data_IF_622201817839
#
_entry.id   IF_622201817839
#
_cell.length_a   1.000
_cell.length_b   1.000
_cell.length_c   1.000
_cell.angle_alpha   90.00
_cell.angle_beta   90.00
_cell.angle_gamma   90.00
#
_symmetry.space_group_name_H-M   'P 1'
#
loop_
_entity.id
_entity.type
_entity.pdbx_description
1 polymer ?
#
# COMPACT_ATOMS: atom_id res chain seq x y z
N UNK A 1 4.11 -15.89 4.37
CA UNK A 1 3.02 -15.20 3.02
C UNK A 1 2.60 -13.86 4.11
N UNK A 2 2.41 -12.79 3.08
CA UNK A 2 2.18 -11.68 4.33
C UNK A 2 0.18 -12.23 4.73
N UNK A 3 -0.08 -11.89 5.34
CA UNK A 3 -1.25 -11.92 6.10
C UNK A 3 -1.87 -10.87 6.81
N UNK A 4 -2.23 -9.43 6.39
CA UNK A 4 -2.27 -8.52 6.54
C UNK A 4 -3.92 -8.25 7.50
N UNK A 5 -3.78 -7.49 9.06
CA UNK A 5 -4.74 -7.45 9.91
C UNK A 5 -5.45 -6.40 9.42
N UNK A 6 -5.50 -5.50 8.47
CA UNK A 6 -6.38 -4.97 8.09
C UNK A 6 -5.97 -4.07 6.54
N UNK A 7 -7.04 -4.21 5.91
CA UNK A 7 -6.99 -3.97 4.16
C UNK A 7 -7.74 -3.10 4.03
N UNK A 8 -6.95 -1.42 3.89
CA UNK A 8 -7.80 -0.48 3.34
C UNK A 8 -7.83 -0.51 1.36
N UNK A 9 -9.19 0.02 1.10
CA UNK A 9 -9.53 -0.42 -0.13
C UNK A 9 -10.09 0.73 -0.55
N UNK A 10 -9.95 1.43 -1.84
CA UNK A 10 -10.76 2.34 -2.69
C UNK A 10 -11.90 1.60 -3.31
N UNK A 11 -12.86 2.33 -3.55
CA UNK A 11 -14.18 1.67 -4.22
C UNK A 11 -14.35 0.85 -5.20
N UNK A 12 -13.26 1.71 -6.37
CA UNK A 12 -12.57 1.31 -7.61
C UNK A 12 -12.06 0.75 -8.16
N UNK A 13 -11.59 -0.26 -7.00
CA UNK A 13 -10.55 -1.40 -7.36
C UNK A 13 -11.61 -2.62 -7.76
N UNK A 14 -13.17 -2.91 -7.45
CA UNK A 14 -13.97 -3.78 -7.34
C UNK A 14 -14.26 -3.62 -8.99
N UNK A 15 -14.00 -3.01 -9.26
CA UNK A 15 -14.29 -2.81 -11.32
C UNK A 15 -12.92 -3.87 -12.26
N UNK A 16 -11.82 -3.83 -11.21
CA UNK A 16 -10.78 -4.67 -11.84
C UNK A 16 -10.94 -6.18 -10.83
N UNK A 17 -10.59 -7.03 -11.85
CA UNK A 17 -10.93 -8.42 -11.59
C UNK A 17 -9.26 -9.14 -10.40
N UNK A 18 -8.11 -8.06 -10.59
CA UNK A 18 -7.21 -8.30 -9.07
C UNK A 18 -8.12 -7.89 -8.31
N UNK A 19 -8.76 -6.55 -7.97
CA UNK A 19 -9.27 -5.92 -7.00
C UNK A 19 -10.48 -6.92 -5.69
N UNK A 20 -11.39 -7.14 -7.26
CA UNK A 20 -12.24 -8.54 -6.39
C UNK A 20 -11.67 -9.54 -6.07
N UNK A 21 -10.59 -9.80 -6.62
CA UNK A 21 -9.80 -11.39 -5.88
C UNK A 21 -8.90 -11.14 -4.69
N UNK A 22 -8.47 -10.24 -4.61
CA UNK A 22 -8.05 -9.86 -3.35
C UNK A 22 -8.51 -9.16 -2.27
N UNK A 23 -9.59 -8.69 -2.11
CA UNK A 23 -10.71 -8.78 -1.76
C UNK A 23 -11.34 -9.71 -0.88
N UNK A 24 -11.53 -10.77 -2.12
CA UNK A 24 -12.15 -12.52 -1.35
C UNK A 24 -11.13 -12.51 -0.69
N UNK A 25 -9.79 -13.08 -1.36
CA UNK A 25 -8.86 -13.46 -0.20
C UNK A 25 -8.31 -13.40 0.74
N UNK A 26 -8.70 -12.08 1.24
CA UNK A 26 -8.25 -11.17 2.55
C UNK A 26 -9.60 -11.38 3.47
N UNK A 27 -10.28 -11.47 2.80
CA UNK A 27 -11.45 -11.38 3.36
C UNK A 27 -11.80 -12.86 4.57
N UNK A 28 -11.41 -13.76 3.41
CA UNK A 28 -11.33 -15.35 3.88
C UNK A 28 -10.23 -15.09 4.74
N UNK A 29 -9.21 -14.83 5.07
CA UNK A 29 -7.96 -14.74 5.67
C UNK A 29 -8.54 -13.95 6.85
N UNK A 30 -9.72 -13.76 7.48
CA UNK A 30 -10.16 -12.74 8.71
C UNK A 30 -9.43 -11.08 8.61
N UNK A 31 -9.13 -10.57 7.30
CA UNK A 31 -8.84 -9.40 7.64
C UNK A 31 -9.82 -8.48 7.98
N UNK A 32 -9.59 -7.32 8.54
CA UNK A 32 -10.74 -5.92 8.40
C UNK A 32 -10.67 -5.27 7.40
N UNK A 33 -11.71 -5.47 6.55
CA UNK A 33 -11.86 -4.56 5.38
C UNK A 33 -12.50 -3.11 5.49
N UNK A 34 -11.61 -2.21 5.29
CA UNK A 34 -11.78 -0.76 5.17
C UNK A 34 -12.06 0.00 4.15
N UNK A 35 -13.15 0.95 3.79
CA UNK A 35 -13.33 1.34 2.24
C UNK A 35 -12.82 3.03 3.07
N UNK A 36 -11.68 3.62 1.57
CA UNK A 36 -11.29 5.04 1.55
C UNK A 36 -11.25 5.47 0.40
N UNK A 37 -11.51 6.82 0.74
CA UNK A 37 -11.66 7.58 -0.32
C UNK A 37 -10.29 7.80 -1.39
N UNK A 38 -9.22 7.53 -0.80
CA UNK A 38 -7.73 7.97 -1.08
C UNK A 38 -6.43 6.96 -0.71
N UNK A 39 -6.06 6.49 -1.67
CA UNK A 39 -4.79 4.81 -1.21
C UNK A 39 -3.37 6.45 -0.66
N UNK A 40 -3.40 7.71 -1.02
CA UNK A 40 -2.33 8.62 -1.02
C UNK A 40 -2.88 9.21 0.09
N UNK A 41 -3.97 9.17 0.39
CA UNK A 41 -4.52 10.01 1.79
C UNK A 41 -4.99 9.33 3.12
N UNK A 42 -5.09 8.29 3.92
CA UNK A 42 -6.20 7.61 4.90
C UNK A 42 -5.90 8.77 5.59
N UNK A 43 -6.53 9.53 6.59
CA UNK A 43 -6.53 10.28 7.69
C UNK A 43 -6.11 9.75 9.21
N UNK A 44 -6.99 8.85 9.01
CA UNK A 44 -7.07 7.48 10.12
C UNK A 44 -5.17 7.08 10.12
N UNK A 45 -5.00 6.62 9.51
CA UNK A 45 -3.55 6.00 9.80
C UNK A 45 -2.08 7.07 9.84
N UNK A 46 -3.00 8.45 9.57
CA UNK A 46 -1.81 9.71 9.45
C UNK A 46 -1.54 10.02 10.76
N UNK A 47 -2.71 10.37 11.53
CA UNK A 47 -3.12 10.60 12.48
C UNK A 47 -2.38 9.64 14.04
N UNK A 48 -2.22 8.33 13.54
CA UNK A 48 -1.36 7.16 14.20
C UNK A 48 -0.07 7.70 15.21
N UNK A 49 -0.30 7.61 16.31
CA UNK A 49 1.15 8.04 16.98
C UNK A 49 1.88 6.94 16.31
N UNK A 50 3.81 7.76 16.07
CA UNK A 50 4.92 6.56 15.30
C UNK A 50 5.20 5.30 16.38
N UNK A 51 4.46 5.01 17.49
CA UNK A 51 4.89 3.73 18.33
C UNK A 51 3.69 2.85 17.19
N UNK A 52 2.87 3.18 16.69
CA UNK A 52 1.86 2.23 15.55
C UNK A 52 2.71 2.16 14.61
N UNK A 53 3.54 2.30 14.26
CA UNK A 53 4.69 2.28 12.85
C UNK A 53 4.55 0.92 12.71
N UNK A 54 4.80 -0.02 13.59
CA UNK A 54 5.22 -1.81 13.52
C UNK A 54 3.88 -2.05 13.38
N UNK A 55 3.01 -1.62 13.55
CA UNK A 55 1.42 -2.38 13.34
C UNK A 55 1.10 -2.35 11.77
N UNK A 56 1.04 -0.93 11.45
CA UNK A 56 1.30 -0.29 10.43
C UNK A 56 1.31 -1.41 8.84
N UNK A 57 2.55 -1.51 9.08
CA UNK A 57 3.46 -2.75 8.25
C UNK A 57 2.87 -3.60 7.97
N UNK A 58 1.88 -4.40 9.17
CA UNK A 58 0.93 -4.91 8.55
C UNK A 58 -0.49 -5.05 8.15
N UNK A 59 -0.57 -3.45 7.88
CA UNK A 59 -1.76 -3.26 6.87
C UNK A 59 -1.26 -3.29 5.41
N UNK A 60 -2.64 -3.47 4.61
CA UNK A 60 -2.04 -3.53 3.35
C UNK A 60 -3.23 -2.47 2.94
N UNK A 61 -3.01 -2.05 2.01
CA UNK A 61 -3.69 -0.75 1.08
C UNK A 61 -3.77 -1.06 -0.34
N UNK A 62 -5.14 -1.05 -0.87
CA UNK A 62 -5.52 -1.93 -2.10
C UNK A 62 -6.44 -0.07 -2.74
N UNK A 63 -5.38 0.38 -4.33
CA UNK A 63 -6.45 1.45 -5.00
C UNK A 63 -6.05 0.92 -5.98
N UNK A 64 -6.53 2.05 -6.83
CA UNK A 64 -6.46 2.07 -8.48
C UNK A 64 -5.32 2.92 -8.89
N UNK A 65 -4.09 2.59 -9.95
CA UNK A 65 -2.92 3.38 -10.26
C UNK A 65 -4.16 4.52 -10.80
N UNK A 66 -3.73 5.79 -10.66
CA UNK A 66 -4.28 6.35 -11.76
C UNK A 66 -3.20 7.28 -12.90
N UNK A 67 -1.63 7.49 -11.72
CA UNK A 67 -0.27 7.71 -13.03
C UNK A 67 0.07 6.79 -14.04
N UNK A 68 0.36 6.92 -14.90
CA UNK A 68 1.18 6.07 -15.87
C UNK A 68 2.39 6.66 -16.67
N UNK A 69 2.40 7.55 -15.79
CA UNK A 69 4.00 8.62 -15.99
C UNK A 69 5.41 7.92 -15.50
N UNK A 70 6.11 7.61 -16.74
CA UNK A 70 7.70 6.83 -16.37
C UNK A 70 8.57 8.46 -16.01
N UNK A 71 9.24 7.96 -14.50
CA UNK A 71 10.03 8.63 -13.98
C UNK A 71 11.58 8.35 -14.44
N UNK A 72 12.41 9.55 -15.16
CA UNK A 72 14.02 9.46 -15.34
C UNK A 72 14.47 8.78 -14.18
N UNK A 73 15.27 7.82 -14.56
CA UNK A 73 16.20 7.33 -13.40
C UNK A 73 17.56 6.87 -14.20
N UNK A 74 18.81 7.98 -13.57
CA UNK A 74 20.38 7.80 -13.86
C UNK A 74 21.06 6.67 -13.33
N UNK A 75 20.34 5.58 -12.17
CA UNK A 75 21.06 5.48 -11.06
C UNK A 75 21.11 3.85 -11.91
N UNK A 76 19.52 2.52 -11.80
CA UNK A 76 19.67 1.58 -12.63
C UNK A 76 18.83 1.46 -13.98
N UNK A 77 18.51 2.42 -13.90
CA UNK A 77 17.83 1.65 -15.14
C UNK A 77 17.28 3.19 -15.58
N UNK A 78 16.83 3.32 -16.91
CA UNK A 78 16.57 4.23 -17.48
C UNK A 78 15.27 5.11 -17.05
N UNK A 79 14.20 4.42 -16.37
CA UNK A 79 13.12 4.86 -16.38
C UNK A 79 12.32 4.06 -14.71
N UNK A 80 11.92 4.52 -13.96
CA UNK A 80 11.23 4.06 -13.19
C UNK A 80 9.47 3.84 -13.56
N UNK A 81 9.50 2.81 -13.90
CA UNK A 81 7.89 2.65 -14.47
C UNK A 81 6.87 2.35 -13.28
N UNK A 82 5.33 2.91 -13.51
CA UNK A 82 4.74 2.81 -12.94
C UNK A 82 4.36 1.49 -11.92
N UNK A 83 5.12 1.35 -10.89
CA UNK A 83 5.01 0.06 -10.04
C UNK A 83 3.70 -0.79 -9.56
N UNK A 84 3.23 -1.87 -9.65
CA UNK A 84 1.89 -2.33 -8.96
C UNK A 84 1.80 -2.51 -7.84
N UNK A 85 3.15 -1.88 -7.28
CA UNK A 85 3.27 -1.77 -5.45
C UNK A 85 3.69 -0.35 -5.00
N UNK A 86 3.67 0.07 -4.00
CA UNK A 86 4.47 0.79 -3.09
C UNK A 86 4.79 0.55 -2.01
N UNK A 87 5.31 0.91 -1.25
CA UNK A 87 6.01 1.03 0.32
C UNK A 87 6.52 -0.58 0.25
N UNK A 88 6.19 -1.19 1.54
CA UNK A 88 6.62 -2.61 1.81
C UNK A 88 6.41 -3.00 3.76
N UNK A 89 5.71 -4.52 3.41
CA UNK A 89 5.30 -4.94 4.74
C UNK A 89 7.17 -5.40 5.71
N UNK A 90 8.30 -4.95 5.36
CA UNK A 90 9.37 -5.35 6.05
C UNK A 90 9.74 -4.00 6.67
N UNK A 91 10.51 -4.27 7.75
CA UNK A 91 11.14 -3.30 8.56
C UNK A 91 12.40 -3.35 8.80
N UNK A 92 13.33 -3.29 7.12
CA UNK A 92 14.89 -2.75 7.45
C UNK A 92 15.25 -1.72 8.17
N UNK A 93 16.30 -1.53 8.95
CA UNK A 93 17.13 -0.71 9.92
C UNK A 93 17.25 0.54 9.22
N UNK A 94 17.62 -0.03 7.65
CA UNK A 94 18.17 1.28 7.06
C UNK A 94 17.63 1.44 5.59
N UNK A 95 16.01 1.19 6.01
CA UNK A 95 15.10 1.54 5.02
C UNK A 95 15.01 2.88 4.23
N UNK A 96 15.36 3.50 3.71
CA UNK A 96 15.62 4.76 2.83
C UNK A 96 14.08 5.38 2.51
N UNK A 97 12.97 4.33 2.74
CA UNK A 97 11.44 4.64 2.04
C UNK A 97 10.75 5.30 3.33
N UNK A 98 11.20 5.02 4.38
CA UNK A 98 11.20 5.58 5.52
C UNK A 98 11.48 7.01 5.57
N UNK A 99 12.75 7.55 5.25
CA UNK A 99 12.86 9.04 4.73
C UNK A 99 12.17 9.43 4.43
N UNK A 100 11.39 8.93 3.73
CA UNK A 100 10.62 9.56 2.76
C UNK A 100 9.41 9.73 2.42
N UNK A 101 8.41 8.34 3.18
CA UNK A 101 7.22 8.08 3.40
C UNK A 101 7.08 8.39 5.18
N UNK A 102 8.05 8.17 5.94
CA UNK A 102 7.72 8.28 7.40
C UNK A 102 7.05 6.99 7.60
N UNK A 103 5.68 7.06 8.51
CA UNK A 103 5.05 5.92 9.35
C UNK A 103 3.95 5.14 7.52
N UNK A 104 3.91 6.50 6.95
CA UNK A 104 3.15 5.87 5.59
C UNK A 104 3.94 4.77 4.55
N UNK A 105 4.95 4.33 5.05
CA UNK A 105 5.98 3.18 3.98
C UNK A 105 4.80 1.48 4.21
N UNK A 106 3.81 1.91 4.48
CA UNK A 106 2.99 0.41 4.53
C UNK A 106 2.96 -0.41 3.02
N UNK A 107 2.75 -1.22 2.72
CA UNK A 107 2.28 -1.62 1.52
C UNK A 107 1.22 -1.62 0.87
N UNK A 108 1.15 -1.08 -0.40
CA UNK A 108 0.03 -0.44 -1.45
C UNK A 108 0.74 -1.52 -2.61
N UNK A 109 -0.94 -1.81 -2.95
CA UNK A 109 -0.93 -2.41 -4.10
C UNK A 109 -1.82 -2.57 -5.27
N UNK A 110 -0.98 -1.71 -6.35
CA UNK A 110 -2.25 -0.72 -7.40
C UNK A 110 -2.94 -1.84 -8.23
N UNK A 111 -4.40 -2.19 -8.43
CA UNK A 111 -4.86 -2.77 -9.63
C UNK A 111 -4.91 -1.32 -10.91
#
# INVERSE_FOLDING_TARGET
MLIPEKVYYEKEIVDYPLGRELLDRYSKQKAELIETENHNNIPELRQLPDSEFARMKKYLILGVRKTTRLIPNNRSADFIVPFTSSGCSAMCLYCYLVCTFFKNSYLRIFV
#
